data_IF_700781941629
#
_entry.id   IF_700781941629
#
_cell.length_a   1.000
_cell.length_b   1.000
_cell.length_c   1.000
_cell.angle_alpha   90.00
_cell.angle_beta   90.00
_cell.angle_gamma   90.00
#
_symmetry.space_group_name_H-M   'P 1'
#
loop_
_entity.id
_entity.type
_entity.pdbx_description
1 polymer ?
#
# COMPACT_ATOMS: atom_id res chain seq x y z
N UNK A 1 11.06 -2.79 11.87
CA UNK A 1 9.91 -3.60 11.49
C UNK A 1 9.01 -2.50 10.76
N UNK A 2 8.42 -2.16 9.26
CA UNK A 2 7.76 -1.18 8.72
C UNK A 2 6.66 -1.55 9.20
N UNK A 3 5.34 -0.79 9.18
CA UNK A 3 3.78 -0.95 9.89
C UNK A 3 3.38 -0.38 8.55
N UNK A 4 3.77 0.18 7.93
CA UNK A 4 2.67 0.97 6.42
C UNK A 4 2.33 0.21 5.74
N UNK A 5 1.19 -0.06 5.36
CA UNK A 5 0.93 -0.61 4.42
C UNK A 5 -0.35 -0.28 3.22
N UNK A 6 -0.20 -0.26 2.02
CA UNK A 6 -1.08 0.27 1.10
C UNK A 6 -1.85 -0.31 0.71
N UNK A 7 -3.25 -0.80 0.78
CA UNK A 7 -4.20 -1.59 0.34
C UNK A 7 -4.44 -1.51 -1.58
N UNK A 8 -4.06 -2.01 -2.17
CA UNK A 8 -4.27 -2.18 -3.38
C UNK A 8 -5.48 -3.10 -4.42
N UNK A 9 -6.28 -2.12 -5.21
CA UNK A 9 -7.65 -2.76 -5.54
C UNK A 9 -6.76 -1.92 -7.00
N UNK A 10 -7.23 -3.26 -8.43
CA UNK A 10 -7.33 -2.93 -9.22
C UNK A 10 -5.97 -1.87 -9.79
N UNK A 11 -5.02 -2.43 -9.17
CA UNK A 11 -3.40 -1.46 -9.32
C UNK A 11 -3.91 -0.17 -8.77
N UNK A 12 -5.02 0.63 -8.07
CA UNK A 12 -4.90 1.69 -7.34
C UNK A 12 -4.47 1.56 -5.86
N UNK A 13 -4.12 2.39 -4.75
CA UNK A 13 -4.28 1.82 -3.67
C UNK A 13 -5.26 3.18 -3.18
N UNK A 14 -6.35 2.27 -2.63
CA UNK A 14 -7.61 2.40 -1.86
C UNK A 14 -7.74 2.90 -0.17
N UNK A 15 -6.44 2.58 0.38
CA UNK A 15 -6.10 2.38 1.56
C UNK A 15 -4.97 2.51 2.27
N UNK A 16 -4.63 3.40 3.37
CA UNK A 16 -3.18 2.92 3.81
C UNK A 16 -3.57 2.95 5.25
N UNK A 17 -2.86 1.90 6.36
CA UNK A 17 -2.84 2.24 7.54
C UNK A 17 -1.25 2.11 7.91
N UNK A 18 -1.48 1.87 9.13
CA UNK A 18 -0.37 1.87 10.20
C UNK A 18 -0.91 0.92 10.64
N UNK A 19 -0.21 -0.36 10.68
CA UNK A 19 -0.35 -1.84 11.62
C UNK A 19 0.78 -2.82 11.40
N UNK A 20 0.61 -3.46 11.95
CA UNK A 20 1.61 -4.65 12.15
C UNK A 20 1.11 -5.72 11.12
N UNK A 21 2.08 -6.43 10.11
CA UNK A 21 1.62 -6.75 9.31
C UNK A 21 1.19 -8.73 10.28
N UNK A 22 1.14 -9.14 11.06
CA UNK A 22 0.74 -10.05 11.81
C UNK A 22 -0.67 -9.62 12.22
N UNK A 23 -0.97 -8.50 12.44
CA UNK A 23 -2.32 -7.92 13.20
C UNK A 23 -3.11 -7.92 11.86
N UNK A 24 -2.66 -7.19 10.68
CA UNK A 24 -3.11 -7.55 9.65
C UNK A 24 -3.74 -8.36 9.20
N UNK A 25 -3.17 -9.21 9.04
CA UNK A 25 -2.85 -10.95 8.43
C UNK A 25 -4.47 -11.36 9.42
N UNK A 26 -4.28 -11.33 10.62
CA UNK A 26 -5.14 -12.00 11.99
C UNK A 26 -6.36 -11.36 11.55
N UNK A 27 -6.73 -10.22 11.01
CA UNK A 27 -7.82 -9.36 11.20
C UNK A 27 -8.68 -9.62 9.73
N UNK A 28 -9.19 -10.35 8.98
CA UNK A 28 -9.31 -10.09 6.87
C UNK A 28 -10.48 -9.85 7.11
N UNK A 29 -11.85 -9.76 8.65
CA UNK A 29 -12.85 -9.08 8.65
C UNK A 29 -12.96 -7.73 8.52
N UNK A 30 -11.76 -6.55 9.01
CA UNK A 30 -11.43 -5.94 9.35
C UNK A 30 -10.50 -4.86 7.87
N UNK A 31 -9.47 -5.61 7.85
CA UNK A 31 -8.74 -5.10 6.82
C UNK A 31 -9.01 -5.82 5.29
N UNK A 32 -9.66 -7.14 5.16
CA UNK A 32 -10.01 -7.43 3.88
C UNK A 32 -8.62 -8.33 3.91
N UNK A 33 -8.50 -8.81 1.95
CA UNK A 33 -7.88 -9.80 2.08
C UNK A 33 -6.10 -9.28 2.27
N UNK A 34 -5.48 -10.26 2.93
CA UNK A 34 -4.03 -9.69 3.23
C UNK A 34 -3.32 -9.60 1.75
N UNK A 35 -3.76 -10.53 0.99
CA UNK A 35 -2.79 -10.09 -0.42
C UNK A 35 -2.89 -8.80 -1.26
N UNK A 36 -3.62 -8.47 -0.58
CA UNK A 36 -4.38 -6.78 -1.21
C UNK A 36 -3.20 -5.73 -0.74
N UNK A 37 -2.98 -5.91 0.41
CA UNK A 37 -1.80 -4.93 0.94
C UNK A 37 -0.46 -5.09 0.51
N UNK A 38 0.07 -4.22 0.56
CA UNK A 38 1.43 -3.87 -0.52
C UNK A 38 2.09 -2.63 0.63
N UNK A 39 3.56 -3.55 1.29
CA UNK A 39 3.98 -2.47 2.10
C UNK A 39 4.63 -1.40 1.48
N UNK A 40 4.36 -0.25 2.42
CA UNK A 40 5.00 0.99 1.76
C UNK A 40 6.07 1.74 2.74
N UNK A 41 7.17 2.62 2.34
CA UNK A 41 7.87 2.92 3.59
C UNK A 41 7.66 4.99 3.53
N UNK A 42 7.55 5.09 4.40
CA UNK A 42 7.60 6.73 4.75
C UNK A 42 8.67 7.71 4.31
N UNK A 43 9.73 6.77 4.71
CA UNK A 43 10.88 7.90 4.22
C UNK A 43 11.57 7.57 2.93
N UNK A 44 10.53 6.65 2.00
CA UNK A 44 11.12 6.81 0.19
C UNK A 44 12.27 5.73 0.36
N UNK A 45 12.70 4.97 1.37
CA UNK A 45 13.16 3.45 0.91
C UNK A 45 12.22 2.18 0.17
N UNK A 46 13.04 1.75 -0.34
CA UNK A 46 12.23 0.30 -0.74
C UNK A 46 11.26 0.78 -2.08
N UNK A 47 10.27 0.41 -1.65
CA UNK A 47 8.80 1.02 -2.69
C UNK A 47 8.75 2.66 -2.70
N UNK A 48 8.91 3.02 -1.42
CA UNK A 48 8.91 4.47 -1.51
C UNK A 48 7.43 4.72 -0.88
N UNK A 49 7.05 5.76 -0.98
CA UNK A 49 5.94 6.73 -0.52
C UNK A 49 4.74 5.51 -0.93
N UNK A 50 3.68 6.06 -0.63
CA UNK A 50 2.55 5.66 -1.03
C UNK A 50 1.29 6.54 -0.34
N UNK A 51 -0.18 6.65 -1.52
CA UNK A 51 -0.78 7.53 -0.85
C UNK A 51 -2.20 7.24 -1.52
N UNK A 52 -3.44 6.94 -0.99
CA UNK A 52 -4.62 7.04 -1.55
C UNK A 52 -4.36 8.02 -3.04
N UNK A 53 -5.18 7.14 -3.55
CA UNK A 53 -5.29 7.51 -5.71
C UNK A 53 -4.04 7.15 -6.19
N UNK A 54 -2.49 6.52 -5.10
CA UNK A 54 -1.72 6.10 -6.43
C UNK A 54 -1.80 4.98 -6.72
N UNK A 55 -0.84 4.96 -8.01
CA UNK A 55 -1.03 3.49 -8.75
C UNK A 55 0.10 2.61 -7.82
N UNK A 56 -0.41 0.98 -7.95
CA UNK A 56 1.01 0.58 -7.69
C UNK A 56 1.31 -0.20 -9.14
N UNK A 57 2.86 -0.08 -9.39
CA UNK A 57 3.45 -0.96 -10.93
C UNK A 57 4.06 -2.31 -9.93
N UNK A 58 3.64 -3.44 -10.07
CA UNK A 58 3.80 -4.89 -9.75
C UNK A 58 5.17 -5.01 -10.66
N UNK A 59 5.00 -4.92 -11.66
CA UNK A 59 6.95 -5.07 -12.17
C UNK A 59 7.38 -4.99 -12.33
N UNK A 60 7.89 -3.63 -11.69
CA UNK A 60 8.53 -2.80 -10.96
C UNK A 60 8.46 -2.82 -9.47
N UNK A 61 7.75 -3.25 -8.75
CA UNK A 61 7.57 -3.13 -7.45
C UNK A 61 7.70 -1.63 -6.69
N UNK A 62 7.09 -1.16 -7.18
CA UNK A 62 7.36 0.37 -6.67
C UNK A 62 5.28 1.38 -6.75
N UNK A 63 5.56 2.59 -6.26
CA UNK A 63 4.04 3.20 -5.91
C UNK A 63 4.30 4.65 -7.03
N UNK A 64 3.46 5.19 -7.86
CA UNK A 64 3.56 5.88 -8.43
C UNK A 64 2.65 6.83 -8.41
N UNK A 65 3.06 8.13 -8.30
CA UNK A 65 1.71 9.24 -7.95
C UNK A 65 1.31 9.43 -9.02
N UNK A 66 -0.18 9.92 -8.31
CA UNK A 66 -1.07 10.17 -9.83
C UNK A 66 -0.68 11.33 -10.30
N UNK A 67 -0.53 11.41 -11.40
CA UNK A 67 -0.56 11.85 -13.02
C UNK A 67 -1.03 13.04 -12.43
N UNK A 68 -0.69 14.44 -11.82
CA UNK A 68 -1.70 15.47 -11.49
C UNK A 68 -1.70 16.85 -12.96
N UNK A 69 -3.34 16.48 -13.84
CA UNK A 69 -3.66 16.70 -14.69
C UNK A 69 -3.65 18.26 -14.92
N UNK A 70 -2.84 18.71 -13.87
CA UNK A 70 -2.94 19.44 -13.91
C UNK A 70 -3.75 20.38 -13.64
#
# INVERSE_FOLDING_TARGET
>A
MNTHFAKVEGGIVTDVRVVAWDFLVANPERYGDSELWVECFQDGSGRGYCGIGWSYDAVNDVFVAPTSSQ
#
